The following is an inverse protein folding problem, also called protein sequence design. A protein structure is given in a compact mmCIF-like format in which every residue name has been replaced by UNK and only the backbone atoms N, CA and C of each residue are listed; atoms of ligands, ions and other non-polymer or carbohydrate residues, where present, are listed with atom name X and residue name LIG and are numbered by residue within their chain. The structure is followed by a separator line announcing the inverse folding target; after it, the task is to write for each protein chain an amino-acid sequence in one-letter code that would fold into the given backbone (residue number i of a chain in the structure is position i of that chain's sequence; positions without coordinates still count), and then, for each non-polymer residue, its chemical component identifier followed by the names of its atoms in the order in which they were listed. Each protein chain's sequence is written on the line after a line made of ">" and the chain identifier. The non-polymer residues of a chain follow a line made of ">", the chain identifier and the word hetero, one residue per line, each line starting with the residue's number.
data_IF_214521610387
#
_entry.id   IF_214521610387
#
_cell.length_a   1.000
_cell.length_b   1.000
_cell.length_c   1.000
_cell.angle_alpha   90.00
_cell.angle_beta   90.00
_cell.angle_gamma   90.00
#
_symmetry.space_group_name_H-M   'P 1'
#
loop_
_entity.id
_entity.type
_entity.pdbx_description
1 polymer ?
#
# COMPACT_ATOMS: atom_id res chain seq x y z
N UNK A 1 6.83 0.68 12.20
CA UNK A 1 5.38 0.38 12.07
C UNK A 1 5.12 1.32 10.36
N UNK A 2 4.15 0.44 9.71
CA UNK A 2 3.96 1.10 8.13
C UNK A 2 2.10 0.52 8.05
N UNK A 3 1.90 1.78 7.73
CA UNK A 3 0.21 1.39 7.17
C UNK A 3 0.30 1.64 5.64
N UNK A 4 -0.86 0.80 5.43
CA UNK A 4 -1.50 0.78 4.01
C UNK A 4 -2.95 1.11 3.92
N UNK A 5 -3.43 1.90 3.09
CA UNK A 5 -5.22 2.06 3.51
C UNK A 5 -5.91 1.17 2.42
N UNK A 6 -6.56 0.34 2.76
CA UNK A 6 -7.21 -0.88 2.68
C UNK A 6 -6.13 -1.89 1.79
N UNK A 7 -4.93 -1.82 2.50
CA UNK A 7 -3.98 -2.42 1.94
C UNK A 7 -3.95 -4.27 2.27
N UNK A 8 -4.78 -4.55 3.50
CA UNK A 8 -5.13 -5.63 3.78
C UNK A 8 -5.82 -6.75 3.06
N UNK A 9 -5.83 -6.12 1.64
CA UNK A 9 -6.91 -6.82 0.82
C UNK A 9 -5.81 -6.83 -0.78
N UNK A 10 -4.91 -6.33 -0.81
CA UNK A 10 -4.00 -5.88 -1.80
C UNK A 10 -2.12 -5.71 -1.45
N UNK A 11 -2.27 -4.26 -1.12
CA UNK A 11 -0.44 -4.08 -0.52
C UNK A 11 0.57 -5.75 0.35
N UNK A 12 -0.81 -5.86 1.25
CA UNK A 12 0.09 -6.75 2.10
C UNK A 12 -0.31 -8.37 1.58
N UNK A 13 -0.83 -8.57 0.65
CA UNK A 13 -0.42 -9.81 0.39
C UNK A 13 0.40 -9.99 -0.68
N UNK A 14 0.85 -8.59 -0.85
CA UNK A 14 1.89 -8.78 -2.27
C UNK A 14 3.63 -8.71 -0.92
N UNK A 15 3.63 -7.58 0.11
CA UNK A 15 4.40 -7.63 1.07
C UNK A 15 4.70 -9.29 1.21
N UNK A 16 3.83 -9.67 1.79
CA UNK A 16 3.60 -10.67 2.42
C UNK A 16 4.02 -12.29 1.37
N UNK A 17 4.05 -12.20 0.30
CA UNK A 17 4.80 -12.95 -0.95
C UNK A 17 5.90 -12.92 -0.65
N UNK A 18 6.62 -11.79 -0.48
CA UNK A 18 7.90 -11.23 -0.81
C UNK A 18 8.94 -11.81 0.32
N UNK A 19 8.33 -11.76 1.91
CA UNK A 19 8.57 -11.31 3.04
C UNK A 19 8.72 -12.92 2.70
N UNK A 20 8.00 -14.41 2.74
CA UNK A 20 7.73 -15.27 2.42
C UNK A 20 8.75 -16.48 1.54
N UNK A 21 9.41 -15.63 0.15
CA UNK A 21 10.06 -15.61 -1.03
C UNK A 21 11.58 -15.09 -0.06
N UNK A 22 11.67 -14.60 1.31
CA UNK A 22 13.08 -14.22 1.70
C UNK A 22 13.08 -15.60 2.78
N UNK A 23 12.45 -16.33 2.90
CA UNK A 23 12.74 -17.32 4.24
C UNK A 23 12.45 -16.80 5.50
N UNK A 24 11.32 -15.48 5.24
CA UNK A 24 11.05 -15.15 6.61
C UNK A 24 9.38 -15.24 7.25
N UNK A 25 9.12 -16.12 8.03
CA UNK A 25 7.83 -16.15 8.75
C UNK A 25 7.28 -14.83 9.28
N UNK A 26 6.57 -14.31 9.13
CA UNK A 26 5.95 -13.38 10.08
C UNK A 26 4.97 -14.13 10.74
N UNK A 27 4.58 -13.20 11.89
CA UNK A 27 3.04 -13.65 12.37
C UNK A 27 2.25 -12.15 11.75
N UNK A 28 1.02 -13.04 11.84
CA UNK A 28 -0.04 -12.35 10.75
C UNK A 28 -1.21 -12.42 11.59
N UNK A 29 -2.21 -11.70 11.82
CA UNK A 29 -3.89 -11.31 11.93
C UNK A 29 -4.86 -10.86 10.83
N UNK A 30 -5.47 -12.30 10.93
CA UNK A 30 -6.30 -12.56 9.26
C UNK A 30 -7.77 -13.04 9.61
N UNK A 31 -8.81 -12.67 8.78
CA UNK A 31 -10.02 -13.17 8.78
C UNK A 31 -10.27 -13.33 7.77
N UNK A 32 -10.67 -14.37 6.76
CA UNK A 32 -11.00 -14.84 5.73
C UNK A 32 -9.65 -14.04 4.33
N UNK A 33 -10.22 -13.29 3.43
CA UNK A 33 -9.15 -12.69 2.65
C UNK A 33 -8.47 -12.16 2.89
N UNK A 34 -8.87 -10.96 4.13
CA UNK A 34 -8.14 -10.03 5.11
C UNK A 34 -6.93 -10.02 5.87
N UNK A 35 -5.90 -9.49 5.68
CA UNK A 35 -4.89 -9.44 6.65
C UNK A 35 -5.13 -7.98 6.94
N UNK A 36 -5.31 -8.24 8.80
CA UNK A 36 -5.21 -7.20 9.01
C UNK A 36 -3.70 -6.18 10.30
N UNK A 37 -3.63 -7.32 10.12
CA UNK A 37 -1.70 -7.42 10.89
C UNK A 37 -0.76 -8.73 10.04
N UNK A 38 0.65 -7.86 9.80
CA UNK A 38 1.71 -8.80 9.24
C UNK A 38 2.78 -8.20 10.18
N UNK A 39 3.34 -8.71 10.86
CA UNK A 39 4.47 -8.43 11.97
C UNK A 39 5.88 -9.31 11.85
N UNK A 40 6.70 -8.77 11.14
CA UNK A 40 8.00 -9.16 10.75
C UNK A 40 9.06 -9.32 12.30
N UNK A 41 9.31 -9.96 13.07
CA UNK A 41 9.88 -10.25 14.00
C UNK A 41 11.46 -9.62 14.02
N UNK A 42 11.92 -8.73 15.12
CA UNK A 42 13.19 -8.01 14.71
C UNK A 42 14.30 -9.30 15.00
N UNK A 43 15.49 -8.88 13.96
CA UNK A 43 16.71 -10.32 14.28
C UNK A 43 17.65 -9.52 14.10
N UNK A 44 18.56 -10.32 13.77
CA UNK A 44 20.24 -9.55 14.18
C UNK A 44 21.15 -8.16 13.06
N UNK A 45 19.79 -8.28 11.96
CA UNK A 45 20.56 -7.16 10.58
C UNK A 45 18.96 -6.55 10.99
N UNK A 46 18.05 -6.80 11.13
CA UNK A 46 16.78 -5.40 11.04
C UNK A 46 15.66 -5.46 12.35
N UNK A 47 15.43 -4.54 12.66
CA UNK A 47 14.54 -4.09 13.51
C UNK A 47 12.89 -5.12 13.53
N UNK A 48 12.01 -4.68 14.05
CA UNK A 48 11.01 -5.74 14.14
C UNK A 48 10.13 -4.26 13.27
N UNK A 49 9.13 -4.47 12.19
CA UNK A 49 8.06 -4.26 11.40
C UNK A 49 6.87 -4.65 11.55
N UNK A 50 5.55 -3.94 11.67
CA UNK A 50 4.59 -3.94 11.76
C UNK A 50 3.90 -3.38 10.59
N UNK A 51 3.25 -3.72 9.63
CA UNK A 51 2.35 -3.83 8.82
C UNK A 51 0.71 -3.80 9.34
N UNK A 52 -0.35 -2.43 8.63
CA UNK A 52 -1.44 -2.33 9.44
C UNK A 52 -2.26 -1.87 8.35
N UNK A 53 -3.10 -1.94 8.16
CA UNK A 53 -4.66 -1.45 7.11
C UNK A 53 -5.32 -0.75 8.24
N UNK A 54 -5.07 0.58 7.68
CA UNK A 54 -5.22 2.25 7.92
C UNK A 54 -6.67 1.89 7.78
N UNK A 55 -7.59 1.09 6.82
CA UNK A 55 -8.66 1.36 6.85
C UNK A 55 -9.62 0.96 7.75
N UNK A 56 -9.04 0.28 8.95
CA UNK A 56 -9.52 -0.68 10.27
C UNK A 56 -9.57 0.76 11.20
N UNK A 57 -9.12 1.75 11.48
CA UNK A 57 -8.98 2.99 12.30
C UNK A 57 -10.08 3.74 11.98
N UNK A 58 -9.79 4.04 9.90
CA UNK A 58 -10.61 5.17 9.24
C UNK A 58 -11.34 4.54 8.12
N UNK A 59 -12.69 4.08 8.69
CA UNK A 59 -13.30 3.32 7.21
C UNK A 59 -14.52 4.50 6.47
N UNK A 60 -12.82 5.21 5.55
CA UNK A 60 -13.79 5.57 4.48
C UNK A 60 -12.73 5.60 3.32
N UNK A 61 -13.25 5.71 1.98
CA UNK A 61 -12.45 6.09 1.10
C UNK A 61 -11.29 7.12 1.17
N UNK A 62 -9.93 6.67 0.97
CA UNK A 62 -9.64 7.56 0.54
C UNK A 62 -8.98 8.79 0.28
N UNK A 63 -9.83 9.40 -0.85
CA UNK A 63 -10.37 10.57 -1.23
C UNK A 63 -11.32 11.28 -0.64
N UNK A 64 -12.33 10.48 0.37
CA UNK A 64 -12.92 10.96 1.69
C UNK A 64 -12.23 11.50 2.83
N UNK A 65 -11.41 11.23 2.78
CA UNK A 65 -10.70 11.50 4.05
C UNK A 65 -9.88 12.95 4.43
N UNK A 66 -9.98 13.84 3.23
CA UNK A 66 -9.51 14.86 3.25
C UNK A 66 -10.68 15.73 3.74
N UNK A 67 -11.80 15.43 3.41
CA UNK A 67 -13.15 16.11 4.12
C UNK A 67 -13.55 15.74 5.17
N UNK A 68 -13.79 14.41 5.64
CA UNK A 68 -14.01 13.36 6.50
C UNK A 68 -12.98 14.10 8.17
N UNK A 69 -11.42 14.78 7.80
CA UNK A 69 -11.37 14.69 8.62
C UNK A 69 -10.53 16.46 8.61
N UNK A 70 -11.18 16.98 7.81
CA UNK A 70 -10.74 18.54 7.77
C UNK A 70 -9.31 19.04 6.86
N UNK A 71 -8.67 18.03 6.60
CA UNK A 71 -7.22 18.14 6.43
C UNK A 71 -6.82 18.94 5.35
N UNK A 72 -6.11 19.67 5.50
CA UNK A 72 -5.24 20.64 4.53
C UNK A 72 -4.23 20.11 3.75
N UNK A 73 -4.26 19.33 2.48
CA UNK A 73 -3.70 18.53 1.89
C UNK A 73 -3.81 18.98 0.61
N UNK A 74 -3.42 19.21 -0.37
CA UNK A 74 -3.03 19.42 -2.29
C UNK A 74 -3.86 17.52 -2.30
N UNK A 75 -4.48 18.48 -3.50
CA UNK A 75 -5.05 17.10 -4.22
C UNK A 75 -4.14 16.13 -4.85
N UNK A 76 -4.27 14.88 -4.56
CA UNK A 76 -4.22 13.67 -5.29
C UNK A 76 -3.98 13.58 -7.13
N UNK A 77 -3.32 13.84 -7.39
CA UNK A 77 -3.54 13.86 -9.41
C UNK A 77 -3.53 12.70 -9.92
N UNK A 78 -3.88 12.84 -10.62
CA UNK A 78 -4.50 11.28 -11.43
C UNK A 78 -3.57 10.86 -11.72
N UNK A 79 -3.25 8.87 -11.19
CA UNK A 79 -2.02 8.39 -12.14
C UNK A 79 -2.29 7.52 -12.74
N UNK A 80 -2.04 7.40 -14.24
CA UNK A 80 -2.60 7.30 -15.25
C UNK A 80 -2.30 5.47 -15.49
N UNK A 81 -2.92 4.58 -14.45
CA UNK A 81 -2.80 3.30 -14.10
C UNK A 81 -2.74 2.37 -15.52
N UNK A 82 -3.89 3.24 -16.23
CA UNK A 82 -4.36 2.27 -17.55
C UNK A 82 -2.65 2.22 -18.72
N UNK A 83 -1.95 3.72 -18.38
CA UNK A 83 -0.69 3.72 -19.22
C UNK A 83 0.80 3.06 -19.10
N UNK A 84 0.67 2.06 -17.95
CA UNK A 84 1.73 1.32 -17.23
C UNK A 84 1.59 0.13 -18.06
N UNK A 85 1.85 -0.12 -19.18
CA UNK A 85 2.17 -1.53 -20.48
C UNK A 85 3.41 -1.06 -20.61
N UNK A 86 3.96 -2.22 -20.96
CA UNK A 86 5.55 -2.36 -21.79
C UNK A 86 5.76 -1.31 -22.60
N UNK A 87 4.66 -1.47 -23.74
CA UNK A 87 4.62 -0.61 -24.66
C UNK A 87 5.17 0.06 -24.62
N UNK A 88 4.21 0.89 -23.56
CA UNK A 88 4.70 2.52 -23.35
C UNK A 88 5.87 2.54 -22.55
N UNK A 89 6.37 2.20 -22.30
CA UNK A 89 7.89 2.04 -21.27
C UNK A 89 9.12 2.74 -22.30
N UNK A 90 9.27 3.81 -21.41
CA UNK A 90 10.78 4.81 -22.55
C UNK A 90 9.77 5.42 -23.43
N UNK A 91 8.31 5.65 -23.66
CA UNK A 91 7.26 6.83 -24.09
C UNK A 91 7.45 7.66 -23.19
N UNK A 92 7.77 9.12 -24.30
CA UNK A 92 6.47 9.91 -23.96
C UNK A 92 5.54 9.85 -24.26
N UNK A 93 4.14 9.98 -23.56
CA UNK A 93 2.78 9.92 -24.19
C UNK A 93 2.12 11.41 -24.27
N UNK A 94 1.95 12.05 -25.34
CA UNK A 94 1.29 13.28 -25.33
C UNK A 94 0.37 13.40 -24.45
N UNK A 95 -0.37 12.47 -24.04
CA UNK A 95 -2.26 12.21 -23.50
C UNK A 95 -2.05 12.76 -22.06
N UNK A 96 -0.78 12.22 -21.39
CA UNK A 96 -0.44 12.06 -20.17
C UNK A 96 0.06 13.45 -19.52
N UNK A 97 0.00 13.68 -18.41
CA UNK A 97 0.20 14.79 -17.84
C UNK A 97 1.80 14.62 -18.03
N UNK A 98 1.92 16.05 -18.06
CA UNK A 98 4.07 16.13 -17.74
C UNK A 98 4.42 15.64 -16.84
N UNK A 99 5.63 14.68 -16.47
CA UNK A 99 6.12 14.50 -15.99
C UNK A 99 6.97 15.25 -14.53
N UNK A 100 6.28 15.24 -13.61
CA UNK A 100 6.72 16.39 -12.34
C UNK A 100 7.97 15.54 -11.47
#
# INVERSE_FOLDING_TARGET
>A
MAFSHNGGRYDMVMVFREIYLKGVVPSMIRRGNKLYELKIPRNNKCNEVIFRDSYNLCPVALGKLIGAFGLKVTEKQFFPHLANISENYGRTLQQLPPKI
#
